data_IF_121403084958
#
_entry.id   IF_121403084958
#
_cell.length_a   1.000
_cell.length_b   1.000
_cell.length_c   1.000
_cell.angle_alpha   90.00
_cell.angle_beta   90.00
_cell.angle_gamma   90.00
#
_symmetry.space_group_name_H-M   'P 1'
#
loop_
_entity.id
_entity.type
_entity.pdbx_description
1 polymer ?
#
# COMPACT_ATOMS: atom_id res chain seq x y z
N UNK A 1 -0.31 21.78 -9.10
CA UNK A 1 -0.21 21.01 -9.74
C UNK A 1 1.57 21.23 -9.67
N UNK A 2 2.06 20.22 -8.92
CA UNK A 2 2.99 19.27 -8.78
C UNK A 2 3.53 17.98 -7.82
N UNK A 3 2.99 16.84 -8.13
CA UNK A 3 3.32 15.48 -7.55
C UNK A 3 4.08 14.59 -8.37
N UNK A 4 5.13 14.18 -7.78
CA UNK A 4 5.75 13.10 -8.34
C UNK A 4 7.25 13.50 -9.56
N UNK A 5 8.31 13.62 -9.04
CA UNK A 5 9.65 13.27 -9.61
C UNK A 5 9.80 11.83 -9.10
N UNK A 6 9.54 11.09 -9.69
CA UNK A 6 10.60 9.65 -10.30
C UNK A 6 11.37 9.80 -10.85
N UNK A 7 12.83 9.72 -10.09
CA UNK A 7 14.35 9.37 -10.56
C UNK A 7 14.96 7.92 -10.39
N UNK A 8 14.70 7.09 -11.45
CA UNK A 8 15.95 6.53 -11.87
C UNK A 8 16.12 6.35 -13.13
N UNK A 9 17.23 6.18 -13.93
CA UNK A 9 17.72 6.41 -14.86
C UNK A 9 18.26 4.85 -15.16
N UNK A 10 17.74 4.18 -16.46
CA UNK A 10 18.17 2.94 -16.30
C UNK A 10 18.81 3.29 -17.95
N UNK A 11 19.90 3.39 -18.36
CA UNK A 11 21.07 3.33 -19.50
C UNK A 11 20.73 1.91 -19.94
N UNK A 12 20.67 1.76 -21.56
CA UNK A 12 21.07 0.43 -22.12
C UNK A 12 22.17 -0.12 -21.91
N UNK A 13 21.80 -1.58 -21.65
CA UNK A 13 22.44 -2.74 -21.84
C UNK A 13 22.63 -3.11 -22.28
N UNK A 14 22.86 -4.35 -23.25
CA UNK A 14 23.45 -4.56 -24.48
C UNK A 14 22.45 -6.08 -24.54
N UNK A 15 22.01 -6.95 -25.37
CA UNK A 15 21.76 -8.74 -25.03
C UNK A 15 22.42 -9.61 -25.15
N UNK A 16 22.39 -10.59 -24.42
CA UNK A 16 22.99 -11.67 -24.61
C UNK A 16 21.95 -12.89 -23.97
N UNK A 17 21.07 -13.92 -24.58
CA UNK A 17 20.35 -14.81 -23.95
C UNK A 17 21.11 -15.97 -23.67
N UNK A 18 20.63 -16.60 -22.68
CA UNK A 18 20.10 -18.55 -23.09
C UNK A 18 19.76 -19.01 -21.68
N UNK A 19 18.36 -19.30 -22.05
CA UNK A 19 18.02 -21.09 -21.71
C UNK A 19 17.43 -20.84 -20.11
N UNK A 20 15.93 -21.36 -20.24
CA UNK A 20 15.17 -21.83 -19.09
C UNK A 20 13.69 -21.76 -18.51
N UNK A 21 12.95 -22.54 -18.22
CA UNK A 21 11.22 -22.42 -18.22
C UNK A 21 10.68 -22.10 -17.25
N UNK A 22 9.27 -21.87 -17.54
CA UNK A 22 8.87 -20.40 -16.94
C UNK A 22 8.76 -20.66 -15.17
N UNK A 23 9.04 -19.16 -14.79
CA UNK A 23 8.22 -19.17 -13.19
C UNK A 23 7.35 -17.97 -14.06
N UNK A 24 5.71 -18.61 -13.37
CA UNK A 24 4.60 -17.63 -13.41
C UNK A 24 4.20 -16.62 -12.47
N UNK A 25 4.97 -15.67 -13.50
CA UNK A 25 4.71 -14.07 -12.73
C UNK A 25 3.96 -13.71 -14.21
N UNK A 26 2.85 -13.74 -14.86
CA UNK A 26 1.86 -13.06 -15.60
C UNK A 26 2.25 -12.07 -15.73
N UNK A 27 3.19 -11.51 -16.86
CA UNK A 27 3.51 -10.02 -17.21
C UNK A 27 1.98 -9.62 -18.09
N UNK A 28 1.55 -9.30 -17.16
CA UNK A 28 0.38 -8.34 -17.59
C UNK A 28 1.00 -7.04 -18.85
N UNK A 29 0.54 -7.55 -20.02
CA UNK A 29 0.93 -6.80 -21.09
C UNK A 29 0.68 -5.65 -20.81
N UNK A 30 1.64 -4.42 -20.99
CA UNK A 30 2.27 -3.27 -21.06
C UNK A 30 1.42 -2.21 -21.54
N UNK A 31 0.04 -2.06 -21.82
CA UNK A 31 -0.30 -1.20 -22.67
C UNK A 31 0.95 0.19 -22.85
N UNK A 32 0.68 0.82 -24.08
CA UNK A 32 1.94 1.50 -24.92
C UNK A 32 1.85 2.62 -24.09
N UNK A 33 1.26 3.16 -23.22
CA UNK A 33 0.54 4.22 -22.34
C UNK A 33 1.78 4.76 -21.22
N UNK A 34 1.90 5.86 -20.76
CA UNK A 34 2.37 5.88 -19.29
C UNK A 34 2.00 5.73 -17.78
N UNK A 35 1.84 5.26 -16.86
CA UNK A 35 1.18 4.94 -15.65
C UNK A 35 0.37 5.59 -15.18
N UNK A 36 -0.96 5.18 -14.94
CA UNK A 36 -1.91 6.20 -14.72
C UNK A 36 -1.87 5.69 -13.21
N UNK A 37 -2.46 6.71 -12.50
CA UNK A 37 -2.75 7.00 -10.42
C UNK A 37 -3.80 7.83 -10.65
N UNK A 38 -5.01 7.19 -10.32
CA UNK A 38 -6.34 7.98 -10.24
C UNK A 38 -6.69 8.71 -8.72
N UNK A 39 -6.63 9.75 -8.67
CA UNK A 39 -6.93 10.45 -7.76
C UNK A 39 -8.75 10.87 -7.06
N UNK A 40 -8.74 10.25 -5.73
CA UNK A 40 -10.47 9.88 -5.90
C UNK A 40 -10.64 10.32 -5.04
N UNK A 41 -11.43 11.58 -5.46
CA UNK A 41 -11.93 13.06 -4.37
C UNK A 41 -13.11 13.53 -4.36
N UNK A 42 -13.99 12.86 -4.27
CA UNK A 42 -15.68 13.08 -4.21
C UNK A 42 -16.47 11.81 -4.37
N UNK A 43 -17.70 11.76 -3.41
CA UNK A 43 -18.29 10.69 -3.37
C UNK A 43 -18.75 9.51 -4.40
N UNK A 44 -18.86 10.40 -5.73
CA UNK A 44 -19.38 9.15 -7.41
C UNK A 44 -17.91 8.27 -7.27
N UNK A 45 -16.33 9.63 -6.67
CA UNK A 45 -15.01 8.51 -7.02
C UNK A 45 -15.19 7.19 -5.69
N UNK A 46 -15.53 7.39 -4.70
CA UNK A 46 -15.28 6.62 -3.80
C UNK A 46 -16.51 5.25 -4.02
N UNK A 47 -17.61 5.76 -4.66
CA UNK A 47 -18.67 4.94 -5.01
C UNK A 47 -18.19 3.82 -6.14
N UNK A 48 -17.30 4.49 -7.08
CA UNK A 48 -17.06 3.58 -8.70
C UNK A 48 -15.36 3.15 -8.17
N UNK A 49 -14.83 3.52 -7.16
CA UNK A 49 -13.61 2.81 -7.21
C UNK A 49 -13.09 1.84 -7.34
N UNK A 50 -13.85 0.67 -7.20
CA UNK A 50 -13.66 -0.02 -8.39
C UNK A 50 -13.20 -0.45 -9.84
N UNK A 51 -14.29 -0.08 -10.20
CA UNK A 51 -14.32 0.47 -11.66
C UNK A 51 -13.36 1.22 -12.29
N UNK A 52 -12.72 2.13 -11.72
CA UNK A 52 -12.22 3.21 -11.60
C UNK A 52 -10.56 2.38 -11.65
N UNK A 53 -10.57 1.42 -10.75
CA UNK A 53 -9.28 0.96 -10.04
C UNK A 53 -9.01 -0.22 -11.32
N UNK A 54 -10.26 -0.93 -12.09
CA UNK A 54 -9.79 -1.37 -12.98
C UNK A 54 -10.03 -0.86 -14.73
N UNK A 55 -9.94 0.09 -14.87
CA UNK A 55 -10.59 0.86 -16.13
C UNK A 55 -9.86 0.75 -17.33
N UNK A 56 -8.28 0.29 -17.01
CA UNK A 56 -7.54 0.88 -18.00
C UNK A 56 -5.97 0.04 -17.69
N UNK A 57 -5.21 -0.76 -18.58
CA UNK A 57 -4.46 -1.27 -18.50
C UNK A 57 -2.83 -0.54 -17.98
N UNK A 58 -3.04 0.72 -18.24
CA UNK A 58 -1.99 1.06 -17.77
C UNK A 58 -2.46 1.83 -16.31
N UNK A 59 -3.46 1.58 -15.19
CA UNK A 59 -3.15 1.83 -14.41
C UNK A 59 -2.85 1.35 -13.37
N UNK A 60 -2.18 1.90 -12.55
CA UNK A 60 -1.14 1.34 -11.69
C UNK A 60 -1.17 1.63 -10.31
N UNK A 61 -1.81 2.80 -9.77
CA UNK A 61 -2.75 2.60 -8.42
C UNK A 61 -3.56 4.12 -8.32
N UNK A 62 -4.60 3.81 -7.25
CA UNK A 62 -5.44 4.85 -6.72
C UNK A 62 -5.16 5.31 -5.56
N UNK A 63 -5.66 6.80 -5.23
CA UNK A 63 -5.29 7.85 -4.20
C UNK A 63 -6.39 7.98 -3.56
N UNK A 64 -6.39 9.11 -2.61
CA UNK A 64 -7.50 9.76 -2.31
C UNK A 64 -7.43 11.02 -1.81
N UNK A 65 -7.82 12.05 -2.29
CA UNK A 65 -8.49 13.07 -2.02
C UNK A 65 -9.04 13.88 -1.14
N UNK A 66 -8.28 13.61 0.44
CA UNK A 66 -8.85 13.78 1.76
C UNK A 66 -9.76 15.22 2.01
N UNK A 67 -8.77 16.14 1.29
CA UNK A 67 -9.45 17.68 1.47
C UNK A 67 -10.83 18.19 0.45
N UNK A 68 -10.87 17.53 -0.57
CA UNK A 68 -11.99 17.87 -1.63
C UNK A 68 -12.90 16.68 -1.31
N UNK A 69 -12.57 15.60 -0.52
CA UNK A 69 -13.70 14.70 -0.56
C UNK A 69 -14.62 15.24 0.78
N UNK A 70 -13.30 15.50 1.48
CA UNK A 70 -14.45 16.10 3.07
C UNK A 70 -15.32 17.25 2.83
N UNK A 71 -15.02 18.45 1.83
CA UNK A 71 -15.44 19.18 1.04
C UNK A 71 -16.91 18.85 0.90
N UNK A 72 -16.62 17.98 -0.40
CA UNK A 72 -17.35 17.32 -1.20
C UNK A 72 -19.15 16.57 -0.45
N UNK A 73 -18.39 15.88 0.92
CA UNK A 73 -19.01 14.63 1.76
C UNK A 73 -19.66 16.16 3.11
N UNK A 74 -19.27 17.33 3.28
CA UNK A 74 -19.64 17.90 4.69
C UNK A 74 -19.32 17.11 5.86
N UNK A 75 -18.21 16.38 5.93
CA UNK A 75 -17.72 15.63 6.51
C UNK A 75 -16.47 16.84 8.19
N UNK A 76 -17.17 16.86 8.94
CA UNK A 76 -15.99 17.42 9.80
C UNK A 76 -15.29 16.90 10.84
N UNK A 77 -15.67 15.29 11.18
CA UNK A 77 -14.06 14.98 11.97
C UNK A 77 -13.43 13.85 11.02
N UNK A 78 -11.95 13.57 11.29
CA UNK A 78 -11.85 12.65 10.65
C UNK A 78 -11.72 10.87 10.19
N UNK A 79 -12.87 10.95 11.61
CA UNK A 79 -13.30 9.38 11.51
C UNK A 79 -14.56 9.34 10.30
N UNK A 80 -14.88 10.19 9.90
CA UNK A 80 -16.04 10.24 9.16
C UNK A 80 -15.74 9.68 8.09
N UNK A 81 -14.37 9.70 7.39
CA UNK A 81 -13.54 9.17 6.36
C UNK A 81 -13.54 8.19 6.39
N UNK A 82 -13.51 7.20 7.64
CA UNK A 82 -12.87 5.80 7.45
C UNK A 82 -13.43 4.81 6.26
N UNK A 83 -15.16 5.16 6.22
CA UNK A 83 -15.71 3.95 4.89
C UNK A 83 -14.72 4.28 3.65
N UNK A 84 -14.57 5.67 3.24
CA UNK A 84 -13.97 6.21 2.28
C UNK A 84 -12.84 5.55 1.98
N UNK A 85 -11.86 5.66 2.65
CA UNK A 85 -10.91 5.04 3.10
C UNK A 85 -10.28 3.50 2.57
N UNK A 86 -11.20 3.09 3.58
CA UNK A 86 -11.79 1.78 3.10
C UNK A 86 -11.71 0.96 2.43
N UNK A 87 -13.26 2.03 1.49
CA UNK A 87 -13.20 1.49 0.14
C UNK A 87 -12.49 2.01 -0.65
N UNK A 88 -11.63 2.66 -0.23
CA UNK A 88 -10.60 2.88 -1.84
C UNK A 88 -9.20 1.31 -1.53
N UNK A 89 -8.95 1.10 -0.47
CA UNK A 89 -8.15 0.32 -0.06
C UNK A 89 -8.69 -1.24 -0.98
N UNK A 90 -9.75 -1.49 -0.15
CA UNK A 90 -10.61 -2.61 -1.13
C UNK A 90 -10.43 -2.94 -2.35
N UNK A 91 -10.77 -1.64 -2.88
CA UNK A 91 -10.93 -1.69 -4.14
C UNK A 91 -9.80 -1.58 -5.34
N UNK A 92 -8.50 -0.71 -4.40
CA UNK A 92 -7.11 -0.98 -5.17
C UNK A 92 -6.83 -2.47 -4.90
N UNK A 93 -7.54 -2.96 -3.77
CA UNK A 93 -6.47 -4.77 -3.79
C UNK A 93 -7.78 -5.88 -4.60
N UNK A 94 -8.65 -5.11 -4.19
CA UNK A 94 -9.85 -6.19 -5.92
C UNK A 94 -9.71 -6.31 -7.01
N UNK A 95 -8.80 -4.58 -7.80
CA UNK A 95 -7.96 -4.79 -8.54
C UNK A 95 -6.65 -5.56 -9.19
N UNK A 96 -5.97 -5.91 -7.86
CA UNK A 96 -5.12 -6.45 -7.99
C UNK A 96 -3.94 -5.16 -7.80
N UNK A 97 -4.25 -4.06 -7.61
CA UNK A 97 -2.85 -2.97 -7.37
C UNK A 97 -2.65 -2.53 -5.84
N UNK A 98 -1.26 -3.12 -5.56
CA UNK A 98 -0.75 -1.94 -4.14
C UNK A 98 -1.71 -1.54 -3.93
N UNK A 99 -1.65 -1.38 -2.04
CA UNK A 99 -2.23 -0.86 -1.18
C UNK A 99 -2.04 0.81 -1.35
N UNK A 100 -2.99 1.60 -1.54
CA UNK A 100 -2.84 2.93 -1.61
C UNK A 100 -1.96 3.33 -0.68
N UNK A 101 -1.26 4.93 -0.86
CA UNK A 101 -0.61 5.66 0.26
C UNK A 101 -2.08 6.32 0.91
N UNK A 102 -2.33 6.89 1.92
CA UNK A 102 -3.00 7.51 2.58
C UNK A 102 -2.31 9.02 2.69
N UNK A 103 -4.13 10.11 2.06
CA UNK A 103 -3.64 11.60 1.85
C UNK A 103 -2.26 11.89 2.81
N UNK A 104 -2.28 13.52 2.07
CA UNK A 104 -1.21 14.27 3.07
C UNK A 104 -2.49 14.56 4.38
N UNK A 105 -1.49 15.20 5.34
CA UNK A 105 -1.45 15.70 6.63
C UNK A 105 -0.91 17.42 6.37
N UNK A 106 -2.37 17.84 6.65
CA UNK A 106 -1.87 19.39 5.78
C UNK A 106 -1.19 20.33 7.15
N UNK A 107 -1.08 20.35 8.34
CA UNK A 107 -0.42 20.92 9.56
C UNK A 107 0.74 20.71 9.48
N UNK A 108 1.74 21.09 8.76
CA UNK A 108 3.53 20.48 8.21
C UNK A 108 3.68 20.57 10.06
N UNK A 109 3.38 21.40 11.19
CA UNK A 109 4.06 21.37 12.28
C UNK A 109 3.55 19.87 13.22
N UNK A 110 1.97 19.74 12.78
CA UNK A 110 1.83 18.75 13.63
C UNK A 110 2.30 17.43 13.21
N UNK A 111 3.74 17.09 14.31
CA UNK A 111 3.97 15.61 13.59
C UNK A 111 3.55 14.78 14.65
N UNK A 112 2.64 15.31 15.79
CA UNK A 112 2.19 14.25 16.59
C UNK A 112 0.74 13.68 16.18
N UNK A 113 0.04 14.82 15.47
CA UNK A 113 -1.54 14.29 14.70
C UNK A 113 -0.75 13.44 13.60
N UNK A 114 -0.18 13.91 13.00
CA UNK A 114 1.02 13.11 11.72
C UNK A 114 1.28 11.85 12.12
N UNK A 115 1.87 11.41 13.03
CA UNK A 115 2.08 9.85 13.42
C UNK A 115 0.57 9.10 14.61
N UNK A 116 -0.20 10.25 14.58
CA UNK A 116 -1.44 9.14 15.36
C UNK A 116 -2.30 8.73 13.75
N UNK A 117 -2.23 9.80 12.63
CA UNK A 117 -2.82 9.61 11.97
C UNK A 117 -2.39 8.46 10.70
N UNK A 118 -0.95 8.52 10.70
CA UNK A 118 -0.10 7.54 9.73
C UNK A 118 -0.66 6.23 10.49
N UNK A 119 -0.79 5.95 11.72
CA UNK A 119 -1.00 4.70 12.56
C UNK A 119 -1.99 4.11 12.25
N UNK A 120 -3.31 5.00 12.73
CA UNK A 120 -4.74 4.69 11.66
C UNK A 120 -4.56 4.71 10.62
N UNK A 121 -4.52 5.24 9.31
CA UNK A 121 -4.15 5.01 8.26
C UNK A 121 -3.48 3.65 7.95
N UNK A 122 -2.64 3.16 8.55
CA UNK A 122 -1.81 1.87 8.43
C UNK A 122 -2.85 0.75 9.39
N UNK A 123 -3.86 1.14 10.07
CA UNK A 123 -4.92 -0.06 10.46
C UNK A 123 -6.12 -0.11 10.03
N UNK A 124 -6.17 1.09 8.87
CA UNK A 124 -7.02 0.70 7.97
C UNK A 124 -6.35 0.25 6.38
N UNK A 125 -5.08 -0.25 6.41
CA UNK A 125 -4.93 -1.01 5.26
C UNK A 125 -3.84 -0.33 4.28
N UNK A 126 -3.50 1.22 4.51
CA UNK A 126 -2.64 2.01 3.79
C UNK A 126 -1.03 1.28 4.16
N UNK A 127 -0.18 0.93 3.03
CA UNK A 127 1.12 1.07 2.59
C UNK A 127 1.66 2.30 3.11
N UNK A 128 1.48 3.27 2.85
CA UNK A 128 2.36 4.67 3.32
C UNK A 128 1.17 6.06 3.08
N UNK A 129 2.25 7.24 3.26
CA UNK A 129 1.36 8.67 2.88
C UNK A 129 2.30 9.20 2.20
N UNK A 130 1.19 10.35 1.59
CA UNK A 130 1.68 11.59 1.01
C UNK A 130 2.93 12.56 1.84
N UNK A 131 3.83 12.80 1.36
CA UNK A 131 4.44 14.01 2.26
C UNK A 131 4.15 15.29 1.66
N UNK A 132 4.39 16.59 1.89
CA UNK A 132 3.96 18.01 1.36
C UNK A 132 5.17 18.73 2.01
N UNK A 133 5.82 17.99 3.10
CA UNK A 133 7.13 18.74 3.62
C UNK A 133 8.03 17.63 4.02
N UNK A 134 9.54 17.57 3.58
CA UNK A 134 10.45 17.28 4.39
C UNK A 134 10.87 16.54 5.70
N UNK A 135 10.30 17.57 6.51
CA UNK A 135 10.28 16.98 7.80
C UNK A 135 8.83 16.01 8.41
N UNK A 136 8.37 15.79 7.35
CA UNK A 136 7.21 14.52 7.19
C UNK A 136 7.89 13.37 7.41
N UNK A 137 8.91 13.09 6.12
CA UNK A 137 9.46 11.86 6.24
C UNK A 137 9.42 11.11 6.86
N UNK A 138 10.52 11.71 8.34
CA UNK A 138 10.85 10.31 9.36
C UNK A 138 9.64 9.83 9.74
N UNK A 139 8.80 10.88 9.86
CA UNK A 139 8.11 10.23 11.23
C UNK A 139 6.61 9.59 9.93
N UNK A 140 6.58 9.50 8.68
CA UNK A 140 5.82 8.95 7.71
C UNK A 140 6.51 7.29 7.83
N UNK A 141 7.97 7.54 7.31
CA UNK A 141 8.57 6.52 7.07
C UNK A 141 8.49 5.16 8.54
N UNK A 142 9.05 6.02 9.80
CA UNK A 142 8.90 5.24 11.03
C UNK A 142 7.71 4.71 11.05
N UNK A 143 5.88 5.25 10.84
CA UNK A 143 4.84 4.92 11.03
C UNK A 143 4.76 3.85 9.89
N UNK A 144 5.19 4.00 8.74
CA UNK A 144 4.81 2.75 7.89
C UNK A 144 5.80 1.30 7.38
N UNK A 145 7.06 1.52 8.29
CA UNK A 145 7.87 0.48 8.55
C UNK A 145 7.23 -0.39 9.70
N UNK A 146 7.34 -1.79 8.63
CA UNK A 146 7.41 -3.13 10.41
C UNK A 146 8.56 -2.79 11.50
N UNK A 147 7.76 -2.60 12.37
CA UNK A 147 8.64 -2.92 14.01
C UNK A 147 9.32 -4.32 13.81
N UNK A 148 10.13 -4.17 14.94
CA UNK A 148 10.82 -5.10 15.60
C UNK A 148 10.16 -6.72 16.28
N UNK A 149 9.51 -6.22 16.80
CA UNK A 149 8.49 -7.08 16.97
C UNK A 149 7.42 -7.80 15.89
N UNK A 150 6.88 -6.97 14.86
CA UNK A 150 6.17 -7.40 13.95
C UNK A 150 7.46 -8.30 12.91
N UNK A 151 8.29 -8.19 12.75
CA UNK A 151 9.60 -8.91 12.03
C UNK A 151 9.92 -10.20 12.75
N UNK A 152 10.09 -9.90 14.23
CA UNK A 152 10.13 -11.19 15.03
C UNK A 152 8.60 -12.33 14.18
N UNK A 153 7.81 -12.16 14.70
CA UNK A 153 6.25 -12.17 15.04
C UNK A 153 6.15 -13.09 13.34
N UNK A 154 6.59 -12.39 12.25
CA UNK A 154 6.44 -12.39 11.12
C UNK A 154 7.78 -13.80 10.36
N UNK A 155 8.81 -14.12 11.23
CA UNK A 155 10.13 -14.85 10.65
C UNK A 155 9.76 -15.87 11.59
N UNK A 156 8.70 -15.98 12.97
CA UNK A 156 8.24 -17.15 13.65
C UNK A 156 7.17 -18.16 12.71
N UNK A 157 6.01 -17.04 12.09
CA UNK A 157 5.18 -17.83 11.33
C UNK A 157 5.83 -18.45 9.72
N UNK A 158 6.37 -17.55 9.20
CA UNK A 158 7.08 -18.57 8.28
C UNK A 158 8.47 -19.63 8.69
N UNK A 159 8.82 -19.87 9.58
CA UNK A 159 9.73 -20.75 9.91
C UNK A 159 9.32 -21.77 10.15
N UNK A 160 7.74 -21.65 11.41
CA UNK A 160 7.02 -22.56 11.08
C UNK A 160 5.86 -23.41 9.99
N UNK A 161 5.29 -22.55 9.15
CA UNK A 161 5.24 -22.63 7.99
C UNK A 161 6.48 -23.77 7.25
N UNK A 162 7.39 -23.40 7.35
CA UNK A 162 8.20 -23.55 6.46
C UNK A 162 8.51 -25.36 7.22
N UNK A 163 8.49 -25.36 8.54
CA UNK A 163 8.58 -26.68 8.98
C UNK A 163 7.45 -28.06 9.08
N UNK A 164 6.14 -27.40 8.88
CA UNK A 164 5.16 -28.24 8.33
C UNK A 164 4.12 -27.29 8.07
N UNK A 165 3.87 -28.11 6.41
CA UNK A 165 3.22 -26.68 5.74
C UNK A 165 1.97 -27.03 5.83
N UNK A 166 0.85 -26.19 6.18
CA UNK A 166 -0.82 -26.55 6.13
C UNK A 166 -0.98 -25.40 7.64
N UNK A 167 -2.05 -25.60 8.22
CA UNK A 167 -2.68 -24.85 8.88
C UNK A 167 -2.75 -25.74 10.28
N UNK A 168 -1.61 -24.88 11.40
CA UNK A 168 -1.44 -25.31 12.61
C UNK A 168 -1.47 -24.05 13.65
N UNK A 169 -1.10 -24.57 14.69
CA UNK A 169 -1.53 -24.26 15.82
C UNK A 169 0.15 -23.68 16.72
N UNK A 170 0.54 -22.66 16.67
CA UNK A 170 2.00 -22.41 17.30
C UNK A 170 2.24 -22.40 18.69
N UNK A 171 3.27 -22.86 19.22
CA UNK A 171 3.83 -23.26 20.71
C UNK A 171 2.55 -22.05 21.43
N UNK A 172 2.82 -20.73 21.10
CA UNK A 172 1.72 -19.59 21.94
C UNK A 172 0.75 -20.12 21.65
N UNK A 173 0.14 -20.75 20.82
CA UNK A 173 -1.75 -20.55 20.54
C UNK A 173 -2.26 -20.06 19.47
N UNK A 174 -0.77 -19.19 19.18
CA UNK A 174 -1.94 -18.61 17.41
C UNK A 174 -1.75 -19.71 16.48
N UNK A 175 -2.98 -19.65 15.72
CA UNK A 175 -3.21 -20.82 15.18
C UNK A 175 -2.95 -19.95 13.36
N UNK A 176 -2.39 -20.29 12.41
CA UNK A 176 -1.20 -20.09 11.54
C UNK A 176 -2.06 -20.52 9.95
N UNK A 177 -2.62 -20.42 8.57
CA UNK A 177 -2.62 -20.75 7.99
C UNK A 177 -2.10 -19.60 6.71
N UNK A 178 -2.28 -20.11 5.35
CA UNK A 178 -1.76 -19.45 4.26
C UNK A 178 -2.08 -18.05 3.85
N UNK A 179 -3.18 -17.52 4.95
CA UNK A 179 -2.98 -16.04 4.72
C UNK A 179 -2.04 -15.95 6.18
N UNK A 180 -2.45 -16.29 7.12
CA UNK A 180 -1.08 -15.56 7.70
C UNK A 180 0.38 -15.76 7.65
N UNK A 181 0.18 -16.66 7.10
CA UNK A 181 1.22 -17.10 6.41
C UNK A 181 2.15 -16.15 5.16
N UNK A 182 0.86 -15.89 3.74
CA UNK A 182 1.52 -14.91 3.27
C UNK A 182 1.15 -13.38 3.92
N UNK A 183 0.29 -12.60 5.02
CA UNK A 183 0.89 -11.44 5.38
C UNK A 183 2.10 -11.36 6.48
N UNK A 184 3.10 -12.60 7.02
CA UNK A 184 4.01 -12.23 7.67
C UNK A 184 5.62 -12.44 6.12
N UNK A 185 5.19 -12.83 5.34
CA UNK A 185 6.15 -12.74 4.13
C UNK A 185 5.85 -11.10 3.67
N UNK A 186 4.73 -10.60 3.68
CA UNK A 186 4.52 -9.43 2.89
C UNK A 186 5.19 -8.33 4.12
N UNK A 187 5.28 -8.65 5.83
CA UNK A 187 6.15 -7.88 6.48
C UNK A 187 7.40 -8.10 6.47
N UNK A 188 7.76 -9.21 6.02
CA UNK A 188 9.47 -9.04 5.78
C UNK A 188 9.96 -8.33 4.25
N UNK A 189 9.10 -9.05 3.15
CA UNK A 189 9.39 -8.31 2.28
C UNK A 189 9.02 -6.54 1.89
N UNK A 190 9.14 -5.91 2.97
CA UNK A 190 8.32 -4.69 3.26
C UNK A 190 10.05 -4.05 3.68
N UNK A 191 10.46 -4.97 4.69
CA UNK A 191 11.55 -4.54 5.63
C UNK A 191 13.02 -5.09 5.01
N UNK A 192 12.82 -5.66 3.78
CA UNK A 192 14.42 -5.60 2.25
C UNK A 192 14.09 -4.31 1.54
N UNK A 193 13.38 -3.57 1.59
CA UNK A 193 12.88 -2.69 0.56
C UNK A 193 13.41 -1.09 1.01
N UNK A 194 14.01 -1.40 2.39
CA UNK A 194 14.70 -0.15 2.79
C UNK A 194 16.18 -0.52 3.33
#
# INVERSE_FOLDING_TARGET
EQVVRIARRTEPGEHGGHGGAPDGAGAAGHGAGPPLYALLENALAVEQAYAIASAHPSLRGVSIGEADLRADLGVRQDTGLDWCRARVVVAARAAGLAPPAQSVHPDIRDLEGLAASCAHGRSLGFLGRAAIHPRQLPIIERAYLPTDRELEEAETVVKAATMDPGAQALADGRFIDAAVVAAARRTLALARRC
#
